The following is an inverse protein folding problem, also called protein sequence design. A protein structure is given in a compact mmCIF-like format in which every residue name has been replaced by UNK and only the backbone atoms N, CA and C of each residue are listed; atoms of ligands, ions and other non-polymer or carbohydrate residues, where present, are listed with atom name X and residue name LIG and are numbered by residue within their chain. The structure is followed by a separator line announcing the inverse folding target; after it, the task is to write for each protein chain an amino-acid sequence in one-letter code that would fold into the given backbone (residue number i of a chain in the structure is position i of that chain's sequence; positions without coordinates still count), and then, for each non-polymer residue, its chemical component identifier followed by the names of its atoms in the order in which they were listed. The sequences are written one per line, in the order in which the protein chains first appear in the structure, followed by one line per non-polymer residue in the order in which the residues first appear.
data_IF_127810585625
#
_entry.id   IF_127810585625
#
_cell.length_a   1.000
_cell.length_b   1.000
_cell.length_c   1.000
_cell.angle_alpha   90.00
_cell.angle_beta   90.00
_cell.angle_gamma   90.00
#
_symmetry.space_group_name_H-M   'P 1'
#
loop_
_entity.id
_entity.type
_entity.pdbx_description
1 polymer ?
#
# COMPACT_ATOMS: atom_id res chain seq x y z
N UNK A 1 14.34 -30.42 38.61
CA UNK A 1 14.77 -28.87 37.95
C UNK A 1 13.99 -28.87 37.07
N UNK A 2 13.36 -27.67 36.78
CA UNK A 2 12.25 -27.08 36.16
C UNK A 2 12.87 -25.70 35.41
N UNK A 3 13.17 -26.01 34.04
CA UNK A 3 13.69 -25.07 33.30
C UNK A 3 12.51 -23.91 33.39
N UNK A 4 13.19 -22.37 34.12
CA UNK A 4 12.32 -21.36 33.48
C UNK A 4 12.90 -21.09 32.26
N UNK A 5 11.69 -21.13 31.42
CA UNK A 5 11.95 -19.98 30.36
C UNK A 5 12.01 -19.06 30.71
N UNK A 6 13.12 -17.76 30.43
CA UNK A 6 13.33 -16.53 30.09
C UNK A 6 12.07 -16.02 29.42
N UNK A 7 11.28 -15.25 30.11
CA UNK A 7 10.41 -14.29 29.34
C UNK A 7 11.06 -13.14 29.23
N UNK A 8 11.80 -13.06 28.03
CA UNK A 8 12.26 -11.88 27.94
C UNK A 8 11.57 -10.85 27.41
N UNK A 9 11.20 -9.86 28.92
CA UNK A 9 10.36 -8.81 28.94
C UNK A 9 10.45 -8.08 27.48
N UNK A 10 9.01 -7.84 26.71
CA UNK A 10 9.02 -7.12 25.86
C UNK A 10 8.83 -5.76 26.18
N UNK A 11 9.68 -4.95 25.01
CA UNK A 11 9.58 -3.33 25.61
C UNK A 11 8.25 -3.10 25.86
N UNK A 12 8.21 -1.61 26.88
CA UNK A 12 6.37 -1.23 26.90
C UNK A 12 6.41 -0.61 25.61
N UNK A 13 5.11 -0.74 25.07
CA UNK A 13 4.36 -0.24 24.34
C UNK A 13 3.87 1.26 24.32
N UNK A 14 4.41 2.19 23.60
CA UNK A 14 4.79 3.21 23.69
C UNK A 14 3.72 4.40 22.26
N UNK A 15 2.53 5.05 23.02
CA UNK A 15 1.88 5.87 21.82
C UNK A 15 2.79 7.19 21.80
N UNK A 16 3.30 7.05 20.04
CA UNK A 16 4.08 8.45 20.01
C UNK A 16 3.14 9.33 19.10
N UNK A 17 2.13 8.98 19.03
CA UNK A 17 1.36 10.01 18.04
C UNK A 17 -0.03 9.54 17.52
N UNK A 18 -0.80 10.75 17.76
CA UNK A 18 -2.65 10.53 16.78
C UNK A 18 -2.47 11.35 15.19
N UNK A 19 -3.75 10.42 14.46
CA UNK A 19 -4.48 11.56 13.55
C UNK A 19 -5.46 11.07 13.80
N UNK A 20 -6.00 12.19 13.04
CA UNK A 20 -7.61 11.87 12.90
C UNK A 20 -7.82 11.29 11.05
N UNK A 21 -8.92 10.20 10.98
CA UNK A 21 -9.01 9.75 9.47
C UNK A 21 -10.25 10.42 9.26
N UNK A 22 -10.02 11.56 8.22
CA UNK A 22 -11.29 11.72 7.28
C UNK A 22 -12.62 11.18 7.33
N UNK A 23 -13.72 11.37 7.64
CA UNK A 23 -15.01 10.22 8.26
C UNK A 23 -15.15 9.95 9.14
N UNK A 24 -13.85 10.49 10.85
CA UNK A 24 -14.00 9.88 11.30
C UNK A 24 -13.01 8.56 12.26
N UNK A 25 -12.40 8.37 13.35
CA UNK A 25 -11.79 7.66 14.15
C UNK A 25 -9.85 8.16 14.07
N UNK A 26 -9.24 7.57 14.74
CA UNK A 26 -7.94 7.86 14.87
C UNK A 26 -6.89 6.79 14.72
N UNK A 27 -6.03 7.37 13.67
CA UNK A 27 -4.74 6.24 13.26
C UNK A 27 -4.15 6.51 14.91
N UNK A 28 -3.44 5.44 15.54
CA UNK A 28 -2.26 5.67 16.27
C UNK A 28 -1.08 4.74 15.68
N UNK A 29 0.28 5.89 15.82
CA UNK A 29 1.42 5.24 15.72
C UNK A 29 1.93 5.02 17.51
N UNK A 30 2.51 3.66 17.22
CA UNK A 30 2.70 3.21 18.31
C UNK A 30 4.67 2.68 18.30
N UNK A 31 4.88 2.81 19.01
CA UNK A 31 6.50 1.89 19.22
C UNK A 31 6.39 1.15 20.66
N UNK A 32 7.44 -0.11 20.25
CA UNK A 32 7.69 -0.98 20.69
C UNK A 32 9.39 -1.53 20.50
N UNK A 33 10.36 -0.97 21.17
CA UNK A 33 11.83 -1.43 21.45
C UNK A 33 11.89 -0.46 20.08
N UNK A 34 12.46 -1.10 18.72
CA UNK A 34 12.89 -0.46 17.77
C UNK A 34 11.72 -0.46 16.74
N UNK A 35 10.81 -1.47 16.86
CA UNK A 35 9.99 -1.15 16.02
C UNK A 35 8.33 -0.24 16.23
N UNK A 36 7.99 0.47 15.09
CA UNK A 36 6.76 0.98 14.78
C UNK A 36 5.82 -0.07 14.24
N UNK A 37 4.36 0.13 14.90
CA UNK A 37 3.09 0.20 14.34
C UNK A 37 2.26 1.11 14.18
N UNK A 38 1.37 1.20 12.73
CA UNK A 38 0.14 2.37 12.67
C UNK A 38 -1.15 1.51 13.30
N UNK A 39 -1.71 1.33 14.02
CA UNK A 39 -3.30 0.89 13.82
C UNK A 39 -4.20 1.90 14.05
N UNK A 40 -5.57 0.98 14.16
CA UNK A 40 -6.86 1.92 13.43
C UNK A 40 -7.64 0.56 15.05
N UNK A 41 -8.07 1.55 16.09
CA UNK A 41 -8.55 1.07 17.20
C UNK A 41 -7.69 -0.39 17.55
N UNK A 42 -8.07 -1.30 17.16
CA UNK A 42 -7.75 -2.70 17.91
C UNK A 42 -6.83 -3.25 16.91
N UNK A 43 -6.98 -3.27 15.66
CA UNK A 43 -6.15 -3.51 14.61
C UNK A 43 -4.86 -2.90 13.70
N UNK A 44 -3.71 -3.70 13.80
CA UNK A 44 -2.82 -3.46 13.37
C UNK A 44 -2.98 -3.44 12.02
N UNK A 45 -2.79 -1.52 11.25
CA UNK A 45 -2.91 -1.48 9.27
C UNK A 45 -1.09 -2.45 8.96
N UNK A 46 -0.30 -1.40 9.56
CA UNK A 46 1.27 -1.75 9.24
C UNK A 46 2.27 -1.80 10.64
N UNK A 47 2.91 -2.84 10.17
CA UNK A 47 4.10 -3.15 11.14
C UNK A 47 5.92 -2.70 10.71
N UNK A 48 6.58 -1.79 11.19
CA UNK A 48 7.71 -1.80 10.33
C UNK A 48 8.68 -2.80 10.40
N UNK A 49 8.58 -4.13 10.79
CA UNK A 49 8.93 -5.86 10.56
C UNK A 49 8.69 -6.28 10.07
N UNK A 50 7.76 -6.38 9.09
CA UNK A 50 6.86 -7.36 8.11
C UNK A 50 6.64 -5.95 6.85
N UNK A 51 7.49 -6.45 5.75
CA UNK A 51 7.22 -5.52 4.34
C UNK A 51 7.28 -5.70 3.19
N UNK A 52 7.29 -7.66 3.21
CA UNK A 52 8.11 -8.62 2.28
C UNK A 52 6.54 -8.41 1.26
N UNK A 53 5.22 -8.04 1.27
CA UNK A 53 4.22 -8.14 0.39
C UNK A 53 3.97 -7.19 0.04
N UNK A 54 4.33 -5.72 0.84
CA UNK A 54 4.20 -4.49 0.41
C UNK A 54 5.35 -4.26 -0.77
N UNK A 55 6.45 -4.55 -0.56
CA UNK A 55 7.63 -4.87 -1.31
C UNK A 55 7.53 -5.43 -2.36
N UNK A 56 6.80 -6.43 -2.62
CA UNK A 56 6.90 -7.56 -4.01
C UNK A 56 5.39 -6.66 -4.87
N UNK A 57 4.26 -6.26 -3.83
CA UNK A 57 3.56 -5.33 -4.69
C UNK A 57 4.12 -4.51 -5.97
N UNK A 58 5.28 -3.88 -5.15
CA UNK A 58 5.51 -2.47 -6.56
C UNK A 58 6.98 -3.65 -7.09
N UNK A 59 7.45 -4.38 -6.56
CA UNK A 59 8.75 -5.22 -7.62
C UNK A 59 7.80 -6.05 -8.50
N UNK A 60 6.64 -6.43 -8.06
CA UNK A 60 5.58 -7.33 -9.23
C UNK A 60 5.24 -6.57 -10.43
N UNK A 61 4.87 -4.99 -9.89
CA UNK A 61 4.05 -4.35 -10.44
C UNK A 61 4.90 -3.76 -11.38
N UNK A 62 5.84 -3.21 -10.77
CA UNK A 62 6.90 -2.28 -11.85
C UNK A 62 8.13 -2.89 -12.92
N UNK A 63 8.38 -4.17 -12.41
CA UNK A 63 9.27 -4.66 -13.07
C UNK A 63 8.38 -4.75 -14.28
N UNK A 64 7.22 -4.82 -14.74
CA UNK A 64 6.89 -4.52 -16.11
C UNK A 64 6.81 -3.44 -16.99
N UNK A 65 7.50 -2.22 -16.13
CA UNK A 65 7.16 -1.08 -16.71
C UNK A 65 8.73 -0.66 -17.49
N UNK A 66 8.83 0.29 -18.40
CA UNK A 66 9.41 0.91 -19.61
C UNK A 66 10.40 2.08 -18.93
N UNK A 67 11.36 2.49 -19.86
CA UNK A 67 11.85 3.93 -19.38
C UNK A 67 11.64 4.76 -18.31
N UNK A 68 9.82 5.47 -18.84
CA UNK A 68 9.70 6.10 -18.51
C UNK A 68 8.27 6.49 -17.91
N UNK A 69 8.10 5.36 -16.82
CA UNK A 69 7.25 4.91 -16.28
C UNK A 69 6.52 5.85 -15.78
N UNK A 70 5.06 5.76 -15.31
CA UNK A 70 4.15 7.33 -14.63
C UNK A 70 4.02 5.47 -13.76
N UNK A 71 3.89 5.81 -12.62
CA UNK A 71 3.30 5.14 -11.40
C UNK A 71 2.35 5.96 -10.37
N UNK A 72 1.32 5.67 -9.90
CA UNK A 72 0.50 6.10 -8.85
C UNK A 72 0.89 5.17 -7.50
N UNK A 73 0.87 5.17 -6.40
CA UNK A 73 1.05 4.48 -5.48
C UNK A 73 -0.01 5.13 -4.29
N UNK A 74 -1.35 4.51 -3.78
CA UNK A 74 -2.13 4.86 -3.15
C UNK A 74 -2.35 3.92 -1.71
N UNK A 75 -1.72 5.17 -0.88
CA UNK A 75 -1.47 5.10 0.59
C UNK A 75 0.35 5.17 0.62
N UNK A 76 0.51 5.93 1.46
CA UNK A 76 2.46 6.15 2.11
C UNK A 76 3.07 5.61 3.07
N UNK A 77 1.66 5.24 4.19
CA UNK A 77 2.10 4.17 5.21
C UNK A 77 3.36 4.22 5.80
N UNK A 78 4.34 3.41 5.84
CA UNK A 78 5.72 3.44 6.49
C UNK A 78 6.93 3.33 5.27
N UNK A 79 6.14 3.70 4.14
CA UNK A 79 6.89 3.58 2.83
C UNK A 79 7.77 2.45 1.89
N UNK A 80 7.18 1.29 2.37
CA UNK A 80 7.21 0.14 1.89
C UNK A 80 7.88 0.24 0.27
N UNK A 81 6.21 -0.15 -0.32
CA UNK A 81 5.74 -0.15 -1.22
C UNK A 81 7.04 0.95 -2.04
N UNK A 82 6.67 2.24 -1.46
CA UNK A 82 7.47 3.47 -2.71
C UNK A 82 8.65 3.04 -2.42
N UNK A 83 9.90 2.56 -1.53
CA UNK A 83 10.97 2.46 -1.40
C UNK A 83 10.96 1.15 -2.58
N UNK A 84 10.54 -0.05 -2.39
CA UNK A 84 10.59 -0.87 -3.47
C UNK A 84 10.39 -0.60 -5.09
N UNK A 85 9.26 0.47 -4.53
CA UNK A 85 9.05 0.86 -6.70
C UNK A 85 10.45 2.01 -6.92
N UNK A 86 11.04 2.59 -5.83
CA UNK A 86 12.04 3.44 -6.33
C UNK A 86 13.23 2.97 -6.92
N UNK A 87 13.36 1.89 -5.86
CA UNK A 87 14.74 0.54 -6.24
C UNK A 87 14.55 -0.25 -7.61
N UNK A 88 13.68 -0.35 -8.28
CA UNK A 88 13.53 -1.08 -9.38
C UNK A 88 13.17 -0.26 -10.69
N UNK A 89 12.39 1.04 -10.43
CA UNK A 89 12.36 1.98 -11.28
C UNK A 89 13.40 2.70 -12.05
N UNK A 90 13.21 3.52 -13.15
CA UNK A 90 14.48 3.73 -13.63
C UNK A 90 14.47 4.95 -13.30
N UNK A 91 15.26 5.87 -13.44
CA UNK A 91 15.57 7.34 -13.37
C UNK A 91 14.50 8.13 -14.36
N UNK A 92 14.21 7.76 -15.33
CA UNK A 92 13.02 8.63 -15.86
C UNK A 92 11.86 8.87 -15.40
N UNK A 93 11.78 7.52 -14.54
CA UNK A 93 10.29 7.87 -13.93
C UNK A 93 9.59 7.83 -13.08
N UNK A 94 8.31 9.02 -13.14
CA UNK A 94 7.28 9.25 -12.33
C UNK A 94 6.73 9.08 -11.64
N UNK A 95 6.77 9.17 -9.97
CA UNK A 95 6.23 8.19 -8.61
C UNK A 95 5.31 9.00 -8.24
N UNK A 96 4.14 9.35 -8.42
CA UNK A 96 2.75 10.16 -7.53
C UNK A 96 2.39 9.16 -5.97
N UNK A 97 2.46 9.88 -5.60
CA UNK A 97 2.13 8.80 -4.22
C UNK A 97 0.74 9.32 -3.69
N UNK A 98 -0.09 9.12 -3.25
CA UNK A 98 -1.30 10.07 -3.06
C UNK A 98 -1.41 9.39 -1.48
N UNK A 99 -1.52 10.34 -0.33
CA UNK A 99 -2.02 9.83 1.02
C UNK A 99 -3.18 10.32 1.31
N UNK A 100 -3.82 10.03 2.53
CA UNK A 100 -4.95 10.45 2.67
C UNK A 100 -4.86 10.94 3.51
N UNK A 101 -4.28 10.92 4.75
CA UNK A 101 -4.00 11.70 5.97
C UNK A 101 -2.76 12.20 6.50
N UNK A 102 -2.73 13.45 6.27
CA UNK A 102 -1.49 14.74 6.02
C UNK A 102 -0.53 14.23 7.47
N UNK A 103 -0.80 13.65 8.31
CA UNK A 103 -0.20 13.21 9.61
C UNK A 103 0.97 12.09 9.36
N UNK A 104 0.24 11.25 8.60
CA UNK A 104 0.93 10.02 8.17
C UNK A 104 1.89 10.76 7.39
N UNK A 105 2.17 11.83 6.31
CA UNK A 105 3.11 12.27 5.70
C UNK A 105 4.05 13.40 6.68
N UNK A 106 3.37 13.75 8.16
CA UNK A 106 4.36 14.28 8.91
C UNK A 106 5.22 12.89 9.93
N UNK A 107 4.52 11.69 10.16
CA UNK A 107 5.26 11.06 10.88
C UNK A 107 6.37 10.30 9.56
N UNK A 108 6.75 10.21 8.32
CA UNK A 108 7.47 10.12 7.44
C UNK A 108 8.58 10.81 7.25
N UNK A 109 8.28 12.00 7.68
CA UNK A 109 9.73 13.08 7.76
C UNK A 109 10.04 13.14 9.41
N UNK A 110 9.65 12.52 9.97
CA UNK A 110 9.59 12.45 11.87
C UNK A 110 10.51 11.85 12.19
N UNK A 111 9.23 10.69 13.26
CA UNK A 111 9.60 9.89 14.22
C UNK A 111 9.88 7.98 13.24
N UNK A 112 9.26 8.29 11.84
CA UNK A 112 9.45 7.15 10.97
C UNK A 112 10.99 7.33 9.54
N UNK A 113 11.38 8.55 9.96
CA UNK A 113 12.13 9.22 8.58
C UNK A 113 13.09 7.95 8.21
N UNK A 114 13.40 7.16 9.62
CA UNK A 114 14.94 6.52 9.51
C UNK A 114 14.06 5.37 8.29
N UNK A 115 13.05 4.88 8.23
CA UNK A 115 12.71 4.05 7.48
C UNK A 115 12.68 4.36 5.93
N UNK A 116 11.94 5.84 6.14
CA UNK A 116 11.86 6.51 4.65
C UNK A 116 12.94 6.69 3.77
N UNK A 117 14.23 6.26 4.20
CA UNK A 117 15.58 6.67 3.62
C UNK A 117 15.85 7.75 2.43
N UNK A 118 15.26 8.72 2.90
CA UNK A 118 14.91 9.62 2.16
C UNK A 118 14.54 9.55 0.95
N UNK A 119 13.28 8.94 0.72
CA UNK A 119 12.20 8.47 -0.23
C UNK A 119 11.61 9.43 -1.11
N UNK A 120 10.99 10.50 -0.21
CA UNK A 120 9.95 11.39 -0.17
C UNK A 120 11.32 12.96 -0.41
N UNK A 121 12.36 12.34 -0.83
CA UNK A 121 13.39 13.93 -1.49
C UNK A 121 14.03 13.04 -2.70
N UNK A 122 13.88 12.15 -3.22
CA UNK A 122 13.63 10.92 -4.25
C UNK A 122 13.11 12.24 -5.34
N UNK A 123 13.79 13.03 -6.57
CA UNK A 123 13.62 13.89 -7.81
C UNK A 123 12.21 12.95 -7.79
N UNK A 124 11.89 12.24 -8.82
CA UNK A 124 11.09 10.87 -9.35
C UNK A 124 10.14 11.25 -8.29
N UNK A 125 9.98 11.53 -6.98
CA UNK A 125 8.51 11.48 -5.97
C UNK A 125 7.89 12.85 -5.95
N UNK A 126 6.46 12.58 -6.11
CA UNK A 126 5.62 13.93 -5.73
C UNK A 126 4.57 13.03 -4.67
N UNK A 127 4.26 13.80 -3.39
CA UNK A 127 2.99 13.62 -2.70
C UNK A 127 2.50 14.32 -2.65
N UNK A 128 0.82 13.65 -2.54
CA UNK A 128 0.13 14.50 -2.81
C UNK A 128 -0.86 14.29 -1.74
N UNK A 129 -1.64 15.10 -0.84
CA UNK A 129 -1.95 14.44 0.01
C UNK A 129 -3.75 14.96 -0.43
N UNK A 130 -4.40 13.99 -0.47
CA UNK A 130 -5.67 13.43 -0.48
C UNK A 130 -5.75 12.29 -1.27
N UNK A 131 -7.48 11.88 -1.52
CA UNK A 131 -8.03 10.56 -1.23
C UNK A 131 -6.91 9.90 -2.94
N UNK A 132 -6.50 9.05 -2.76
CA UNK A 132 -6.23 8.35 -4.49
C UNK A 132 -7.58 7.68 -5.21
N UNK A 133 -8.71 7.66 -4.72
CA UNK A 133 -9.48 7.48 -6.03
C UNK A 133 -9.84 9.35 -6.70
N UNK A 134 -10.00 10.41 -6.03
CA UNK A 134 -9.72 11.13 -6.81
C UNK A 134 -8.68 11.81 -7.60
N UNK A 135 -7.47 11.47 -7.00
CA UNK A 135 -6.36 11.04 -8.61
C UNK A 135 -6.80 10.33 -9.30
N UNK A 136 -7.26 9.08 -9.18
CA UNK A 136 -7.37 8.51 -10.24
C UNK A 136 -8.78 8.58 -11.39
N UNK A 137 -10.12 9.32 -10.78
CA UNK A 137 -10.45 10.03 -11.83
C UNK A 137 -10.44 10.96 -12.22
N UNK A 138 -9.52 11.81 -11.66
CA UNK A 138 -9.32 13.23 -12.78
C UNK A 138 -7.85 12.73 -13.73
N UNK A 139 -7.88 11.69 -13.46
CA UNK A 139 -6.28 11.27 -14.92
C UNK A 139 -6.48 10.43 -15.74
N UNK A 140 -7.25 10.65 -16.65
CA UNK A 140 -7.47 9.53 -17.83
C UNK A 140 -6.49 9.00 -18.53
N UNK A 141 -5.74 7.96 -18.56
CA UNK A 141 -4.90 7.89 -19.48
C UNK A 141 -3.32 8.24 -19.35
N UNK A 142 -2.95 8.17 -17.90
CA UNK A 142 -1.93 8.87 -17.46
C UNK A 142 -0.84 8.10 -17.15
N UNK A 143 -1.71 6.81 -16.32
CA UNK A 143 -0.03 5.78 -15.34
C UNK A 143 -0.21 4.85 -16.06
N UNK A 144 1.20 4.05 -16.11
CA UNK A 144 1.41 3.09 -16.71
C UNK A 144 1.39 2.17 -15.89
N UNK A 145 1.06 2.19 -14.30
CA UNK A 145 0.76 1.19 -13.13
C UNK A 145 0.31 2.13 -12.10
N UNK A 146 -0.29 1.73 -11.28
CA UNK A 146 -1.20 2.03 -10.47
C UNK A 146 -1.32 0.77 -8.87
N UNK A 147 -0.67 1.08 -7.92
CA UNK A 147 -0.81 0.41 -6.80
C UNK A 147 -1.37 0.94 -6.07
N UNK A 148 -2.23 -0.06 -5.30
CA UNK A 148 -2.95 0.22 -3.85
C UNK A 148 -3.04 -0.11 -2.96
N UNK A 149 -2.44 0.07 -2.21
CA UNK A 149 -1.41 -0.29 -0.81
C UNK A 149 -2.57 0.33 -0.15
N UNK A 150 -3.69 0.46 0.57
CA UNK A 150 -4.40 0.95 1.14
C UNK A 150 -5.28 0.02 2.04
N UNK A 151 -5.81 0.17 3.30
CA UNK A 151 -6.21 -0.43 3.89
C UNK A 151 -5.91 -2.50 4.26
N UNK A 152 -7.18 -3.19 4.37
CA UNK A 152 -6.71 -4.37 4.07
C UNK A 152 -6.96 -5.61 2.94
N UNK A 153 -7.39 -4.16 1.93
CA UNK A 153 -7.90 -4.97 0.79
C UNK A 153 -9.54 -4.91 0.82
N UNK A 154 -10.05 -5.28 -0.70
CA UNK A 154 -11.57 -5.39 -0.60
C UNK A 154 -12.83 -5.56 0.50
N UNK A 155 -12.39 -6.52 1.49
CA UNK A 155 -12.95 -7.22 2.27
C UNK A 155 -12.55 -6.46 4.02
N UNK A 156 -11.57 -6.25 3.29
CA UNK A 156 -10.92 -5.69 4.86
C UNK A 156 -10.46 -4.38 5.12
N UNK A 157 -12.14 -3.56 4.46
CA UNK A 157 -12.29 -1.96 4.75
C UNK A 157 -12.40 -1.28 6.31
N UNK A 158 -11.07 -0.93 6.25
CA UNK A 158 -11.16 0.09 7.55
C UNK A 158 -11.53 1.46 7.37
N UNK A 159 -11.54 2.03 6.51
CA UNK A 159 -12.36 2.93 5.96
C UNK A 159 -13.05 2.75 4.98
N UNK A 160 -15.07 3.26 5.35
CA UNK A 160 -15.49 2.93 4.47
C UNK A 160 -15.77 3.80 3.55
N UNK A 161 -14.92 4.71 3.05
CA UNK A 161 -15.03 6.18 1.76
C UNK A 161 -14.41 4.67 0.78
N UNK A 162 -12.69 4.00 1.44
CA UNK A 162 -12.22 3.42 -0.04
C UNK A 162 -12.81 1.87 -0.33
N UNK A 163 -14.25 1.87 0.13
CA UNK A 163 -15.52 0.93 -1.03
C UNK A 163 -15.16 1.81 -2.74
N UNK A 164 -15.30 3.04 -2.55
CA UNK A 164 -15.48 3.68 -3.76
C UNK A 164 -14.16 3.36 -4.80
N UNK A 165 -13.08 3.02 -4.26
CA UNK A 165 -11.86 2.38 -5.24
C UNK A 165 -11.93 1.08 -5.52
N UNK A 166 -12.63 0.37 -4.75
CA UNK A 166 -12.87 -1.23 -4.99
C UNK A 166 -14.29 -1.31 -6.07
N UNK A 167 -14.97 -0.50 -5.73
CA UNK A 167 -16.68 -0.73 -6.32
C UNK A 167 -16.37 -0.76 -7.93
N UNK A 168 -17.33 -1.27 -8.40
CA UNK A 168 -17.55 -1.34 -10.32
C UNK A 168 -16.99 0.08 -10.89
N UNK A 169 -17.48 1.37 -10.28
CA UNK A 169 -17.05 2.47 -10.58
C UNK A 169 -15.19 2.96 -10.66
N UNK A 170 -14.97 2.90 -9.05
CA UNK A 170 -13.88 3.22 -9.19
C UNK A 170 -12.44 2.20 -9.75
N UNK A 171 -13.21 0.88 -10.09
CA UNK A 171 -12.12 0.08 -11.02
C UNK A 171 -12.58 0.47 -11.95
N UNK A 172 -13.54 1.26 -12.51
CA UNK A 172 -13.92 1.41 -14.46
C UNK A 172 -12.85 2.95 -14.40
N UNK A 173 -12.48 3.49 -13.56
CA UNK A 173 -12.23 4.92 -13.09
C UNK A 173 -10.66 4.40 -13.17
N UNK A 174 -10.19 3.26 -12.07
CA UNK A 174 -8.57 3.04 -12.47
C UNK A 174 -8.12 2.22 -14.03
N UNK A 175 -9.31 1.65 -14.48
CA UNK A 175 -9.20 1.27 -15.98
C UNK A 175 -8.66 2.49 -17.16
N UNK A 176 -9.45 3.59 -17.11
CA UNK A 176 -9.47 4.88 -17.50
C UNK A 176 -8.29 5.11 -17.20
N UNK A 177 -8.11 5.65 -16.02
CA UNK A 177 -6.57 6.17 -15.54
C UNK A 177 -5.63 5.49 -16.44
N UNK A 178 -5.16 4.07 -16.44
CA UNK A 178 -4.06 3.21 -17.26
C UNK A 178 -4.06 3.77 -18.33
N UNK A 179 -3.23 3.63 -18.89
CA UNK A 179 -2.86 3.53 -20.33
C UNK A 179 -2.10 2.20 -21.00
N UNK A 180 -2.84 1.64 -22.08
CA UNK A 180 -3.10 0.78 -22.81
C UNK A 180 -1.78 -0.42 -22.52
N UNK A 181 -1.69 -1.56 -22.28
CA UNK A 181 -0.80 -2.09 -21.51
C UNK A 181 -0.29 -1.84 -20.02
N UNK A 182 -0.90 -1.00 -19.22
CA UNK A 182 -0.41 -0.84 -17.76
C UNK A 182 -1.54 -1.58 -17.39
N UNK A 183 -0.98 -1.35 -15.76
CA UNK A 183 -1.26 -2.29 -14.97
C UNK A 183 -1.86 -1.78 -13.23
N UNK A 184 -3.47 -2.07 -12.89
CA UNK A 184 -3.66 -2.00 -11.77
C UNK A 184 -2.89 -3.00 -10.76
N UNK A 185 -2.42 -2.92 -9.71
CA UNK A 185 -1.87 -3.79 -8.47
C UNK A 185 -2.64 -3.28 -7.26
N UNK A 186 -2.88 -4.18 -6.20
CA UNK A 186 -4.03 -4.60 -5.28
C UNK A 186 -3.09 -5.70 -4.48
N UNK A 187 -2.79 -4.89 -3.22
CA UNK A 187 -2.49 -5.51 -1.96
C UNK A 187 -3.71 -5.89 -0.70
N UNK A 188 -4.04 -7.07 -0.68
CA UNK A 188 -4.60 -7.46 0.29
C UNK A 188 -4.35 -8.48 1.59
N UNK A 189 -4.99 -8.60 2.77
CA UNK A 189 -5.02 -9.46 3.65
C UNK A 189 -5.50 -10.51 2.88
N UNK A 190 -6.69 -10.98 2.48
CA UNK A 190 -7.48 -11.95 2.18
C UNK A 190 -7.16 -12.30 0.57
N UNK A 191 -7.91 -13.61 0.57
CA UNK A 191 -8.38 -13.83 -0.75
C UNK A 191 -9.96 -13.70 -0.95
N UNK A 192 -10.01 -12.67 -2.16
CA UNK A 192 -11.66 -12.24 -2.46
C UNK A 192 -12.09 -12.95 -4.15
N UNK A 193 -12.01 -14.37 -4.33
CA UNK A 193 -13.00 -14.45 -5.73
C UNK A 193 -14.02 -13.64 -6.34
N UNK A 194 -15.14 -12.82 -5.27
CA UNK A 194 -16.00 -11.82 -5.82
C UNK A 194 -15.21 -10.49 -6.42
N UNK A 195 -14.09 -10.30 -6.14
CA UNK A 195 -13.37 -9.45 -6.29
C UNK A 195 -12.17 -9.43 -7.49
N UNK A 196 -11.55 -10.74 -7.68
CA UNK A 196 -11.16 -10.72 -9.19
C UNK A 196 -12.71 -10.69 -10.43
N UNK A 197 -13.77 -11.66 -10.19
CA UNK A 197 -14.53 -11.34 -11.18
C UNK A 197 -14.79 -9.63 -11.24
N UNK A 198 -15.05 -8.88 -10.08
CA UNK A 198 -14.87 -7.55 -10.13
C UNK A 198 -14.10 -6.71 -11.29
N UNK A 199 -12.76 -7.33 -11.09
CA UNK A 199 -11.90 -6.72 -11.85
C UNK A 199 -12.15 -7.32 -13.11
N UNK A 200 -12.29 -8.44 -13.74
CA UNK A 200 -12.61 -9.09 -15.06
C UNK A 200 -13.70 -8.16 -15.64
N UNK A 201 -14.60 -7.91 -14.60
CA UNK A 201 -15.95 -7.74 -15.30
C UNK A 201 -15.64 -5.78 -15.94
N UNK A 202 -14.40 -4.90 -15.19
CA UNK A 202 -14.32 -3.89 -15.42
C UNK A 202 -12.99 -3.59 -16.57
N UNK A 203 -12.94 -4.82 -17.23
CA UNK A 203 -12.11 -5.01 -18.41
C UNK A 203 -10.23 -5.33 -18.28
N UNK A 204 -10.19 -6.26 -17.40
CA UNK A 204 -8.80 -6.48 -16.70
C UNK A 204 -8.69 -7.57 -17.31
N UNK A 205 -7.51 -8.29 -17.44
CA UNK A 205 -6.90 -9.50 -17.37
C UNK A 205 -6.09 -9.93 -15.66
N UNK A 206 -6.41 -10.50 -15.02
CA UNK A 206 -5.90 -10.80 -13.69
C UNK A 206 -5.36 -12.24 -13.06
N UNK A 207 -4.12 -11.62 -12.85
CA UNK A 207 -3.05 -12.87 -11.82
C UNK A 207 -2.88 -12.25 -10.72
N UNK A 208 -3.58 -13.61 -9.89
CA UNK A 208 -3.56 -13.59 -8.31
C UNK A 208 -2.39 -14.08 -7.78
N UNK A 209 -2.21 -13.58 -6.75
CA UNK A 209 -0.70 -14.33 -6.23
C UNK A 209 -0.55 -14.07 -4.86
N UNK A 210 -0.63 -15.19 -4.19
CA UNK A 210 -0.78 -15.64 -2.71
C UNK A 210 1.24 -15.79 -2.30
N UNK A 211 0.82 -14.28 -1.01
CA UNK A 211 2.56 -14.53 -0.44
C UNK A 211 2.07 -15.20 0.90
N UNK A 212 3.53 -15.61 1.43
CA UNK A 212 3.35 -15.94 3.12
C UNK A 212 2.79 -14.54 3.77
N UNK A 213 2.79 -13.77 4.13
CA UNK A 213 2.75 -12.85 5.59
C UNK A 213 3.73 -12.71 6.18
N UNK A 214 4.66 -13.52 6.93
CA UNK A 214 5.85 -13.87 6.91
C UNK A 214 6.39 -15.16 6.80
N UNK A 215 7.79 -14.63 6.35
CA UNK A 215 8.66 -15.56 5.68
C UNK A 215 8.82 -16.70 6.67
N UNK A 216 8.65 -17.93 6.04
CA UNK A 216 8.97 -18.76 7.01
C UNK A 216 7.83 -19.39 8.30
N UNK A 217 6.42 -18.38 8.00
CA UNK A 217 5.18 -19.68 8.65
C UNK A 217 4.34 -19.25 7.81
N UNK A 218 3.64 -20.94 7.85
CA UNK A 218 2.61 -21.03 6.63
C UNK A 218 1.19 -20.48 6.86
N UNK A 219 1.30 -20.26 7.94
CA UNK A 219 -0.12 -19.57 8.60
C UNK A 219 -0.74 -18.68 8.01
N UNK A 220 -0.35 -17.66 7.14
CA UNK A 220 -1.19 -16.73 7.21
C UNK A 220 -0.42 -16.18 5.11
N UNK A 221 -1.28 -16.32 4.45
CA UNK A 221 -1.45 -15.10 3.07
C UNK A 221 -1.38 -14.27 2.82
N UNK A 222 -0.92 -12.95 2.45
CA UNK A 222 -1.02 -12.07 1.73
C UNK A 222 -1.31 -12.28 0.75
N UNK A 223 -2.55 -11.42 -0.61
CA UNK A 223 -2.23 -11.86 -2.20
C UNK A 223 -2.33 -10.20 -2.63
N UNK A 224 -1.72 -10.58 -3.78
CA UNK A 224 -1.88 -9.79 -4.87
C UNK A 224 -2.51 -9.87 -5.75
N UNK A 225 -3.38 -8.78 -6.61
CA UNK A 225 -3.82 -8.97 -7.62
C UNK A 225 -2.92 -7.59 -8.53
N UNK A 226 -2.40 -8.88 -9.92
CA UNK A 226 -1.92 -7.85 -11.23
C UNK A 226 -3.03 -7.93 -11.86
N UNK A 227 -3.70 -6.64 -12.32
CA UNK A 227 -4.95 -6.15 -13.05
C UNK A 227 -4.46 -6.11 -14.10
N UNK A 228 -4.02 -6.37 -15.40
CA UNK A 228 -3.48 -5.63 -16.77
C UNK A 228 -4.80 -5.29 -17.71
N UNK A 229 -4.64 -3.82 -18.03
CA UNK A 229 -5.33 -3.58 -19.13
C UNK A 229 -5.08 -3.76 -20.51
N UNK A 230 -5.79 -4.25 -21.50
CA UNK A 230 -5.10 -5.18 -22.86
C UNK A 230 -4.82 -3.48 -22.86
N UNK A 231 -4.07 -3.83 -24.38
CA UNK A 231 -2.89 -3.00 -25.00
C UNK A 231 -4.31 -2.65 -26.37
#
# INVERSE_FOLDING_TARGET
MQKAASEAARAPIKLIDTAELPGGGELHLLQCGDAFSIQFGSDELMGSQVAHSEQALATLACARLGAEGSVLIGGLGMGFTLGAALAVLPRGAVVTVAELVPKVAAWAKGPLAHLFKNYLSDPRVSLKIGDVHDVIASSPNRFDAILLDVDNGPDGLIHLANDRIYCNWGLRSAHAALRPGGILAIWSAYADAAFVTRLENAGFDVDEIGLAANPGKEDRQNFIWLASKFG
#
